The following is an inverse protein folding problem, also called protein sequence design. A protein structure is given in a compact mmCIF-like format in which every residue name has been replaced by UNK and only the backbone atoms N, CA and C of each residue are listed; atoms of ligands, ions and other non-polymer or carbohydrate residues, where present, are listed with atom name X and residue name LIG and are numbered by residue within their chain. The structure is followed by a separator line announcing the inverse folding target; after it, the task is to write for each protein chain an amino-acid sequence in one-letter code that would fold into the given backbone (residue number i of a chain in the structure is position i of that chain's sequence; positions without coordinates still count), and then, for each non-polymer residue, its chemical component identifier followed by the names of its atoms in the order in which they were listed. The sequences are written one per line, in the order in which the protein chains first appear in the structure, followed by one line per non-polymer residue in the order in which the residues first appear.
data_IF_039984812864
#
_entry.id   IF_039984812864
#
_cell.length_a   1.000
_cell.length_b   1.000
_cell.length_c   1.000
_cell.angle_alpha   90.00
_cell.angle_beta   90.00
_cell.angle_gamma   90.00
#
_symmetry.space_group_name_H-M   'P 1'
#
loop_
_entity.id
_entity.type
_entity.pdbx_description
1 polymer ?
#
# COMPACT_ATOMS: atom_id res chain seq x y z
N UNK A 1 -5.25 -4.52 0.41
CA UNK A 1 -5.54 -4.63 -0.49
C UNK A 1 -6.82 -4.22 -1.57
N UNK A 2 -8.13 -4.84 -1.04
CA UNK A 2 -9.29 -4.24 -1.72
C UNK A 2 -9.69 -2.79 -1.78
N UNK A 3 -8.95 -1.76 -0.72
CA UNK A 3 -9.24 -0.44 -0.91
C UNK A 3 -7.63 0.17 -1.86
N UNK A 4 -6.53 -0.11 -1.56
CA UNK A 4 -5.63 0.64 -2.11
C UNK A 4 -4.96 0.24 -3.18
N UNK A 5 -5.17 -1.34 -3.42
CA UNK A 5 -4.51 -2.31 -4.60
C UNK A 5 -5.79 -3.09 -5.10
N UNK A 6 -6.99 -2.25 -5.73
CA UNK A 6 -8.49 -3.31 -5.96
C UNK A 6 -8.00 -4.34 -6.98
N UNK A 7 -7.21 -3.98 -8.10
CA UNK A 7 -6.98 -5.00 -8.91
C UNK A 7 -6.51 -6.52 -8.41
N UNK A 8 -5.77 -6.57 -7.13
CA UNK A 8 -5.46 -7.80 -6.91
C UNK A 8 -6.34 -8.53 -6.51
N UNK A 9 -7.73 -7.93 -5.52
CA UNK A 9 -9.42 -8.97 -5.24
C UNK A 9 -10.16 -8.91 -6.42
N UNK A 10 -9.92 -7.73 -7.63
CA UNK A 10 -10.84 -8.09 -8.62
C UNK A 10 -10.78 -8.92 -9.59
N UNK A 11 -9.39 -8.81 -9.89
CA UNK A 11 -8.65 -9.52 -11.47
C UNK A 11 -7.39 -10.30 -11.39
N UNK A 12 -7.00 -10.49 -9.81
CA UNK A 12 -6.04 -11.39 -9.38
C UNK A 12 -4.94 -10.38 -10.15
N UNK A 13 -5.07 -9.21 -10.07
CA UNK A 13 -3.17 -8.62 -10.78
C UNK A 13 -1.86 -9.18 -9.78
N UNK A 14 -1.06 -9.32 -10.23
CA UNK A 14 -0.22 -9.06 -9.33
C UNK A 14 0.35 -8.20 -9.56
N UNK A 15 1.40 -7.52 -8.19
CA UNK A 15 2.47 -6.24 -8.03
C UNK A 15 3.51 -6.82 -7.48
N UNK A 16 4.50 -5.60 -8.31
CA UNK A 16 6.13 -5.80 -7.65
C UNK A 16 6.17 -5.38 -6.10
N UNK A 17 6.74 -6.13 -5.38
CA UNK A 17 6.20 -5.85 -3.92
C UNK A 17 7.73 -5.92 -3.23
N UNK A 18 8.49 -5.60 -2.95
CA UNK A 18 9.70 -5.28 -2.28
C UNK A 18 10.12 -4.54 -0.68
N UNK A 19 10.76 -5.07 0.15
CA UNK A 19 11.18 -4.10 1.29
C UNK A 19 12.05 -3.21 0.50
N UNK A 20 12.00 -2.08 1.43
CA UNK A 20 12.57 -0.88 0.92
C UNK A 20 13.93 -0.51 2.05
N UNK A 21 14.04 -1.28 3.20
CA UNK A 21 14.52 -1.15 4.02
C UNK A 21 14.94 -2.85 4.79
N UNK A 22 16.38 -2.24 5.63
CA UNK A 22 16.42 -3.72 6.36
C UNK A 22 17.32 -4.87 5.22
N UNK A 23 17.79 -4.59 4.32
CA UNK A 23 18.07 -5.38 3.18
C UNK A 23 19.05 -6.25 3.50
N UNK A 24 19.94 -5.90 4.84
CA UNK A 24 21.36 -6.55 5.23
C UNK A 24 20.92 -7.62 6.37
N UNK A 25 19.47 -7.91 6.32
CA UNK A 25 19.30 -9.02 7.60
C UNK A 25 18.61 -10.46 6.72
N UNK A 26 18.63 -11.40 7.26
CA UNK A 26 17.66 -12.71 6.71
C UNK A 26 16.05 -12.57 6.28
N UNK A 27 15.98 -13.11 5.65
CA UNK A 27 14.60 -12.87 4.72
C UNK A 27 13.82 -14.32 5.61
N UNK A 28 12.23 -14.10 5.35
CA UNK A 28 11.30 -15.40 5.87
C UNK A 28 10.43 -14.98 4.24
N UNK A 29 9.26 -16.63 4.50
CA UNK A 29 8.65 -16.58 3.87
C UNK A 29 7.12 -15.94 4.78
N UNK A 30 6.61 -15.24 4.01
CA UNK A 30 5.13 -14.72 4.72
C UNK A 30 4.66 -15.07 4.14
N UNK A 31 2.84 -14.42 4.41
CA UNK A 31 1.72 -13.78 3.55
C UNK A 31 1.14 -12.39 4.02
N UNK A 32 0.55 -11.97 3.13
CA UNK A 32 0.58 -10.71 3.16
C UNK A 32 -1.04 -9.94 3.45
N UNK A 33 -1.79 -9.99 4.59
CA UNK A 33 -3.01 -9.08 4.73
C UNK A 33 -2.78 -8.00 5.09
N UNK A 34 -4.20 -7.23 4.49
CA UNK A 34 -4.45 -5.98 4.46
C UNK A 34 -5.19 -5.78 5.93
N UNK A 35 -5.81 -4.28 6.48
CA UNK A 35 -5.61 -4.08 7.59
C UNK A 35 -7.26 -4.18 7.51
N UNK A 36 -8.17 -4.83 6.93
CA UNK A 36 -9.89 -4.96 6.64
C UNK A 36 -10.30 -5.93 7.42
N UNK A 37 -11.48 -6.16 7.85
CA UNK A 37 -12.40 -6.97 8.66
C UNK A 37 -12.42 -8.25 7.21
N UNK A 38 -12.68 -8.20 6.22
CA UNK A 38 -13.05 -9.23 5.32
C UNK A 38 -11.98 -9.99 4.92
N UNK A 39 -12.23 -11.35 4.86
CA UNK A 39 -11.50 -12.46 4.52
C UNK A 39 -10.71 -12.81 3.12
N UNK A 40 -11.06 -11.86 1.96
CA UNK A 40 -10.56 -11.59 1.09
C UNK A 40 -9.63 -10.30 1.05
N UNK A 41 -9.05 -9.71 1.64
CA UNK A 41 -8.04 -8.92 2.06
C UNK A 41 -7.01 -9.38 1.91
N UNK A 42 -6.15 -10.30 1.29
CA UNK A 42 -4.69 -10.92 1.53
C UNK A 42 -4.19 -10.60 -0.31
N UNK A 43 -2.52 -10.43 -0.06
CA UNK A 43 -1.69 -10.27 -1.46
C UNK A 43 -1.74 -11.81 -1.50
N UNK A 44 -2.58 -12.37 -3.00
CA UNK A 44 -2.59 -13.16 -3.12
C UNK A 44 -2.25 -13.43 -4.75
N UNK A 45 -1.35 -13.23 -5.34
CA UNK A 45 -0.60 -13.20 -7.30
C UNK A 45 -0.95 -14.93 -7.26
N UNK A 46 -2.17 -15.47 -7.82
CA UNK A 46 -2.19 -16.69 -8.46
C UNK A 46 -1.09 -17.14 -9.20
N UNK A 47 -0.06 -16.54 -9.20
CA UNK A 47 1.01 -17.30 -10.24
C UNK A 47 2.70 -17.33 -9.27
N UNK A 48 2.52 -17.37 -7.81
CA UNK A 48 3.43 -17.76 -6.99
C UNK A 48 3.05 -18.37 -5.55
N UNK A 49 2.29 -18.98 -5.31
CA UNK A 49 1.46 -19.45 -4.10
C UNK A 49 0.99 -17.88 -2.79
N UNK A 50 0.90 -17.30 -3.61
CA UNK A 50 0.51 -16.23 -2.44
C UNK A 50 1.87 -15.22 -1.45
N UNK A 51 2.48 -16.03 -1.45
CA UNK A 51 3.96 -15.91 -0.18
C UNK A 51 5.26 -14.75 -1.10
N UNK A 52 5.57 -14.46 -0.46
CA UNK A 52 6.27 -13.13 -0.64
C UNK A 52 7.86 -13.11 0.65
N UNK A 53 9.12 -13.50 -0.01
CA UNK A 53 10.10 -13.43 0.93
C UNK A 53 10.76 -11.56 1.18
N UNK A 54 10.52 -11.28 2.44
CA UNK A 54 10.75 -10.21 3.01
C UNK A 54 11.95 -10.39 4.00
N UNK A 55 12.70 -9.25 4.66
CA UNK A 55 13.08 -9.23 5.76
C UNK A 55 12.62 -9.57 6.93
N UNK A 56 13.42 -10.42 8.43
CA UNK A 56 12.66 -10.84 9.48
C UNK A 56 12.27 -9.50 10.26
N UNK A 57 11.13 -9.58 10.77
CA UNK A 57 10.48 -8.41 11.70
C UNK A 57 11.13 -8.73 13.03
N UNK A 58 12.23 -7.30 13.48
CA UNK A 58 12.52 -7.47 14.59
C UNK A 58 11.89 -6.47 15.23
N UNK A 59 11.31 -6.05 16.44
CA UNK A 59 10.90 -5.49 17.37
C UNK A 59 11.38 -3.93 18.01
N UNK A 60 13.21 -3.90 17.18
CA UNK A 60 13.94 -2.51 17.65
C UNK A 60 13.68 -1.92 15.63
N UNK A 61 13.47 -2.55 14.54
CA UNK A 61 13.74 -1.81 13.33
C UNK A 61 12.24 -1.86 12.47
N UNK A 62 11.45 -0.75 11.92
CA UNK A 62 10.69 -0.70 11.56
C UNK A 62 10.58 -1.00 9.68
N UNK A 63 10.02 -2.16 9.58
CA UNK A 63 9.96 -2.67 8.54
C UNK A 63 9.34 -1.83 7.10
N UNK A 64 9.71 -1.74 6.16
CA UNK A 64 9.06 -0.86 5.04
C UNK A 64 8.88 -1.71 3.54
N UNK A 65 7.63 -1.55 3.07
CA UNK A 65 7.20 -2.47 2.09
C UNK A 65 6.83 -1.52 1.00
N UNK A 66 7.14 -1.59 -0.44
CA UNK A 66 6.71 -0.82 -1.51
C UNK A 66 6.13 -1.70 -2.42
N UNK A 67 5.27 -1.30 -2.81
CA UNK A 67 4.44 -2.05 -3.81
C UNK A 67 4.24 -0.65 -5.09
N UNK A 68 4.79 -1.63 -6.22
CA UNK A 68 5.19 -0.99 -7.29
C UNK A 68 4.30 -1.48 -8.63
N UNK A 69 4.62 -0.59 -9.55
CA UNK A 69 3.84 -0.46 -11.09
C UNK A 69 2.02 -0.22 -10.43
N UNK A 70 1.86 0.55 -9.34
CA UNK A 70 0.31 0.76 -9.00
C UNK A 70 -0.45 2.14 -9.68
N UNK A 71 0.82 2.63 -10.50
CA UNK A 71 0.34 4.24 -11.12
C UNK A 71 -0.84 4.24 -12.00
N UNK A 72 -1.51 3.19 -12.33
CA UNK A 72 -2.80 3.49 -13.18
C UNK A 72 -4.27 2.32 -12.46
N UNK A 73 -5.17 2.94 -12.73
CA UNK A 73 -6.44 2.61 -12.19
C UNK A 73 -6.72 2.36 -10.77
N UNK A 74 -6.00 1.92 -9.88
CA UNK A 74 -5.42 1.81 -8.29
C UNK A 74 -6.16 2.83 -7.99
N UNK A 75 -5.87 4.09 -7.87
CA UNK A 75 -6.74 4.95 -6.63
C UNK A 75 -7.94 5.82 -7.55
N UNK A 76 -8.41 5.36 -8.90
CA UNK A 76 -9.42 5.46 -9.27
C UNK A 76 -10.75 4.77 -9.15
N UNK A 77 -10.45 3.52 -8.89
CA UNK A 77 -11.06 2.40 -8.16
C UNK A 77 -11.32 2.19 -6.64
N UNK A 78 -10.03 2.26 -6.21
CA UNK A 78 -10.26 2.28 -4.85
C UNK A 78 -10.68 3.28 -4.47
N UNK A 79 -11.88 4.53 -5.27
CA UNK A 79 -12.10 5.42 -4.45
C UNK A 79 -11.14 7.05 -3.92
N UNK A 80 -10.27 7.25 -4.76
CA UNK A 80 -9.65 8.09 -4.19
C UNK A 80 -10.05 9.54 -3.01
N UNK A 81 -9.99 9.58 -1.97
CA UNK A 81 -10.26 11.14 -1.06
C UNK A 81 -12.16 10.53 -0.91
N UNK A 82 -12.44 9.55 -1.49
CA UNK A 82 -13.82 8.83 -1.24
C UNK A 82 -14.10 7.73 -0.01
N UNK A 83 -14.94 6.61 0.04
CA UNK A 83 -15.46 5.79 1.35
C UNK A 83 -14.43 4.85 0.70
N UNK A 84 -14.01 4.25 1.98
CA UNK A 84 -12.79 3.17 2.04
C UNK A 84 -13.24 1.76 2.48
N UNK A 85 -13.58 0.87 2.02
CA UNK A 85 -14.21 -0.60 3.23
C UNK A 85 -13.38 -0.24 4.21
N UNK A 86 -14.06 -0.74 4.93
CA UNK A 86 -14.24 -0.65 6.68
C UNK A 86 -14.05 0.49 7.05
N UNK A 87 -14.09 1.60 6.19
CA UNK A 87 -14.11 2.73 6.84
C UNK A 87 -12.31 3.69 6.78
N UNK A 88 -11.49 2.51 6.21
CA UNK A 88 -9.60 3.08 6.28
C UNK A 88 -9.49 4.08 5.79
N UNK A 89 -8.98 5.26 6.37
CA UNK A 89 -8.62 6.00 5.68
C UNK A 89 -7.41 6.71 4.40
N UNK A 90 -7.65 7.23 3.72
CA UNK A 90 -7.18 7.02 2.69
C UNK A 90 -5.36 7.77 2.64
N UNK A 91 -4.57 6.95 2.33
CA UNK A 91 -3.11 7.57 2.99
C UNK A 91 -2.87 8.92 2.08
N UNK A 92 -1.61 9.56 3.23
CA UNK A 92 -1.22 10.57 2.31
C UNK A 92 -0.09 10.53 0.88
N UNK A 93 -0.66 11.46 0.17
CA UNK A 93 -0.21 11.44 -1.52
C UNK A 93 1.15 12.06 -1.59
N UNK A 94 2.39 12.32 -1.95
CA UNK A 94 3.33 13.29 -1.98
C UNK A 94 3.94 12.84 -3.29
N UNK A 95 4.16 14.16 -4.19
CA UNK A 95 5.35 13.67 -5.19
C UNK A 95 6.33 14.46 -5.16
N UNK A 96 7.40 13.02 -5.20
CA UNK A 96 8.55 13.27 -5.03
C UNK A 96 9.12 14.09 -6.78
N UNK A 97 10.26 14.29 -6.52
CA UNK A 97 10.65 15.16 -8.02
C UNK A 97 12.65 15.39 -7.62
N UNK A 98 13.12 15.28 -8.70
CA UNK A 98 14.89 15.53 -8.98
C UNK A 98 14.91 17.11 -8.97
N UNK A 99 15.30 17.79 -8.29
CA UNK A 99 15.65 19.27 -8.44
C UNK A 99 17.30 18.95 -9.20
N UNK A 100 17.68 20.90 -9.78
CA UNK A 100 18.48 20.87 -10.51
C UNK A 100 19.92 20.61 -9.78
N UNK A 101 19.94 20.59 -8.59
CA UNK A 101 21.30 19.79 -8.19
C UNK A 101 21.40 18.33 -7.44
N UNK A 102 20.37 17.91 -7.98
CA UNK A 102 19.98 15.95 -7.78
C UNK A 102 19.35 15.68 -6.88
N UNK A 103 18.99 16.74 -5.81
CA UNK A 103 18.49 16.54 -4.25
C UNK A 103 16.87 15.94 -4.41
N UNK A 104 16.62 14.66 -3.85
CA UNK A 104 14.77 14.33 -3.55
C UNK A 104 14.00 15.64 -3.20
N UNK A 105 13.13 16.64 -3.78
CA UNK A 105 12.52 17.27 -3.18
C UNK A 105 10.97 16.47 -2.76
N UNK A 106 10.47 16.79 -2.24
CA UNK A 106 8.76 16.28 -2.27
C UNK A 106 7.77 17.40 -1.67
N UNK A 107 6.74 17.30 -1.75
CA UNK A 107 5.62 18.27 -2.14
C UNK A 107 4.00 16.84 -1.72
N UNK A 108 3.52 17.39 -0.76
CA UNK A 108 2.59 17.26 -0.35
C UNK A 108 0.90 17.19 -1.59
N UNK A 109 0.84 16.11 -1.76
CA UNK A 109 -0.29 16.58 -2.66
C UNK A 109 -1.84 16.35 -2.22
N UNK A 110 -1.83 15.56 -1.53
CA UNK A 110 -3.29 15.79 -0.59
C UNK A 110 -2.50 14.75 0.78
N UNK A 111 -3.27 15.55 1.79
CA UNK A 111 -2.80 14.78 3.73
C UNK A 111 -3.92 13.27 3.29
N UNK A 112 -3.31 12.04 4.62
CA UNK A 112 -4.27 11.19 5.11
C UNK A 112 -5.62 11.93 5.53
N UNK A 113 -6.36 11.09 5.28
CA UNK A 113 -7.76 11.20 5.61
C UNK A 113 -7.97 11.30 6.64
N UNK A 114 -8.47 11.78 7.86
CA UNK A 114 -9.40 11.64 8.81
C UNK A 114 -10.32 11.04 9.20
N UNK A 115 -10.65 11.03 10.48
CA UNK A 115 -11.96 10.13 10.62
C UNK A 115 -12.89 10.99 10.49
N UNK A 116 -12.81 12.76 11.11
CA UNK A 116 -14.11 13.42 10.71
C UNK A 116 -14.55 13.82 9.07
N UNK A 117 -13.36 13.91 8.27
CA UNK A 117 -13.53 13.37 6.91
C UNK A 117 -14.30 12.17 6.51
N UNK A 118 -13.74 11.46 6.68
CA UNK A 118 -14.58 10.06 6.33
C UNK A 118 -15.63 10.13 6.84
N UNK A 119 -16.15 10.58 8.08
CA UNK A 119 -17.76 10.70 8.22
C UNK A 119 -18.13 11.43 7.87
N UNK A 120 -17.84 12.58 7.20
CA UNK A 120 -18.83 13.80 6.61
C UNK A 120 -19.05 13.21 4.99
N UNK A 121 -18.68 11.99 4.91
CA UNK A 121 -19.02 11.50 2.98
C UNK A 121 -20.45 10.43 3.68
N UNK A 122 -20.96 10.15 4.88
CA UNK A 122 -22.20 9.24 5.30
C UNK A 122 -22.86 9.99 6.28
N UNK A 123 -22.67 11.16 6.67
CA UNK A 123 -23.60 12.04 7.58
C UNK A 123 -23.83 13.81 6.63
#
# INVERSE_FOLDING_TARGET
FITSLPDIWAIDKGFQVLAINNLDIAFEEIYLGGLSCDGDDFYDSNKNNGSIYIPVIEKARDLHIGFFNTGAYQEALGGFGGLQHCLIPSPKYIFADMNKNKDVVYKVFKKEQDADQILSLIT
#
